data_IF_054795858993
#
_entry.id   IF_054795858993
#
_cell.length_a   1.000
_cell.length_b   1.000
_cell.length_c   1.000
_cell.angle_alpha   90.00
_cell.angle_beta   90.00
_cell.angle_gamma   90.00
#
_symmetry.space_group_name_H-M   'P 1'
#
loop_
_entity.id
_entity.type
_entity.pdbx_description
1 polymer ?
#
# COMPACT_ATOMS: atom_id res chain seq x y z
N UNK A 1 -12.37 8.34 -9.17
CA UNK A 1 -11.43 7.92 -8.32
C UNK A 1 -11.32 6.37 -8.17
N UNK A 2 -10.45 5.62 -8.54
CA UNK A 2 -10.86 4.38 -9.04
C UNK A 2 -11.05 3.69 -7.33
N UNK A 3 -11.70 2.83 -7.15
CA UNK A 3 -12.21 2.18 -6.03
C UNK A 3 -11.03 1.20 -5.28
N UNK A 4 -10.65 1.80 -4.46
CA UNK A 4 -10.09 0.51 -4.07
C UNK A 4 -10.31 -0.85 -3.91
N UNK A 5 -9.81 -2.06 -4.14
CA UNK A 5 -9.94 -3.28 -3.46
C UNK A 5 -10.28 -3.60 -2.62
N UNK A 6 -11.25 -4.53 -2.73
CA UNK A 6 -11.89 -5.19 -1.00
C UNK A 6 -10.40 -5.30 -0.18
N UNK A 7 -9.56 -6.18 -0.45
CA UNK A 7 -8.33 -6.46 -0.59
C UNK A 7 -7.65 -5.31 0.96
N UNK A 8 -6.86 -4.10 -0.31
CA UNK A 8 -7.06 -3.14 0.22
C UNK A 8 -6.92 -2.27 1.25
N UNK A 9 -8.62 -1.85 1.00
CA UNK A 9 -9.31 -1.65 2.27
C UNK A 9 -9.29 -1.99 3.81
N UNK A 10 -9.25 -3.88 3.66
CA UNK A 10 -9.45 -4.62 4.70
C UNK A 10 -8.10 -3.89 5.23
N UNK A 11 -6.59 -4.30 4.93
CA UNK A 11 -5.39 -4.21 5.25
C UNK A 11 -5.34 -2.31 5.74
N UNK A 12 -5.67 -1.76 4.98
CA UNK A 12 -6.05 -0.30 5.78
C UNK A 12 -6.77 -0.26 7.08
N UNK A 13 -8.33 -0.59 7.21
CA UNK A 13 -8.77 -1.13 8.48
C UNK A 13 -7.63 -1.84 9.53
N UNK A 14 -7.04 -2.62 9.14
CA UNK A 14 -6.66 -3.26 9.84
C UNK A 14 -5.01 -2.43 10.75
N UNK A 15 -4.71 -1.53 9.62
CA UNK A 15 -3.69 -0.73 9.85
C UNK A 15 -3.92 0.42 10.85
N UNK A 16 -4.96 0.73 11.02
CA UNK A 16 -6.00 1.91 11.87
C UNK A 16 -6.22 1.12 13.07
N UNK A 17 -6.24 -0.43 13.52
CA UNK A 17 -7.08 -0.75 14.54
C UNK A 17 -5.52 -1.34 15.18
N UNK A 18 -4.42 -1.18 14.47
CA UNK A 18 -3.29 -2.32 15.27
C UNK A 18 -2.33 -1.12 15.90
N UNK A 19 -1.83 -1.51 17.30
CA UNK A 19 -0.82 -0.32 18.19
C UNK A 19 0.33 -1.24 17.85
N UNK A 20 0.69 -2.19 16.94
CA UNK A 20 2.34 -2.67 16.53
C UNK A 20 2.25 -2.25 15.29
N UNK A 21 3.47 -1.36 15.43
CA UNK A 21 4.22 -0.34 14.60
C UNK A 21 4.74 -1.56 13.47
N UNK A 22 5.03 -2.40 13.46
CA UNK A 22 5.22 -3.81 12.49
C UNK A 22 4.26 -3.68 11.92
N UNK A 23 3.48 -4.25 12.42
CA UNK A 23 2.10 -5.19 12.04
C UNK A 23 1.55 -4.08 11.23
N UNK A 24 1.35 -2.73 11.40
CA UNK A 24 0.92 -1.21 11.01
C UNK A 24 1.46 -1.14 9.39
N UNK A 25 3.45 -1.09 9.64
CA UNK A 25 4.02 -1.14 8.19
C UNK A 25 3.63 -2.22 7.89
N UNK A 26 3.81 -3.14 7.94
CA UNK A 26 3.10 -4.52 6.86
C UNK A 26 1.85 -4.14 6.45
N UNK A 27 0.64 -4.07 6.71
CA UNK A 27 -0.50 -3.61 5.96
C UNK A 27 -0.32 -2.38 5.13
N UNK A 28 0.09 -1.29 5.31
CA UNK A 28 0.78 -0.46 4.27
C UNK A 28 1.42 -0.43 3.47
N UNK A 29 2.34 -1.53 3.47
CA UNK A 29 3.11 -1.81 2.21
C UNK A 29 2.39 -3.00 1.52
N UNK A 30 1.53 -3.49 1.80
CA UNK A 30 0.59 -4.56 1.37
C UNK A 30 -0.06 -3.67 0.36
N UNK A 31 -0.59 -2.44 1.10
CA UNK A 31 -1.58 -1.75 0.21
C UNK A 31 -0.60 -0.48 -0.72
N UNK A 32 0.32 -0.10 -0.39
CA UNK A 32 1.30 0.34 -1.85
C UNK A 32 1.95 -0.23 -2.76
N UNK A 33 2.22 -1.85 -2.16
CA UNK A 33 2.54 -2.99 -3.43
C UNK A 33 1.11 -2.91 -4.37
N UNK A 34 0.27 -3.05 -3.91
CA UNK A 34 -0.99 -3.02 -4.87
C UNK A 34 -0.72 -1.72 -5.76
N UNK A 35 -1.06 -0.28 -5.13
CA UNK A 35 -1.51 0.62 -5.61
C UNK A 35 0.00 1.51 -6.06
N UNK A 36 1.02 1.03 -5.57
CA UNK A 36 2.27 2.02 -5.90
C UNK A 36 3.00 1.56 -7.02
N UNK A 37 2.66 0.68 -7.62
CA UNK A 37 3.39 -0.40 -8.75
C UNK A 37 3.28 -0.08 -9.91
N UNK A 38 1.70 0.46 -10.14
CA UNK A 38 1.06 1.19 -11.13
C UNK A 38 1.29 2.31 -11.31
N UNK A 39 1.99 2.86 -10.90
CA UNK A 39 2.58 4.77 -10.78
C UNK A 39 3.87 5.27 -10.29
N UNK A 40 4.56 4.18 -10.13
CA UNK A 40 6.18 4.92 -10.90
C UNK A 40 6.59 4.83 -11.58
N UNK A 41 6.54 6.33 -12.20
CA UNK A 41 7.28 6.68 -13.12
C UNK A 41 8.99 5.52 -13.23
N UNK A 42 9.08 4.76 -13.91
CA UNK A 42 10.16 3.72 -14.28
C UNK A 42 11.03 5.20 -14.22
N UNK A 43 12.01 5.79 -12.94
CA UNK A 43 12.84 6.06 -13.25
C UNK A 43 14.47 5.66 -13.69
N UNK A 44 14.37 4.64 -14.41
CA UNK A 44 15.38 3.50 -15.36
C UNK A 44 16.05 4.61 -16.87
N UNK A 45 16.17 5.61 -16.32
CA UNK A 45 16.23 6.07 -17.88
C UNK A 45 17.32 7.51 -16.92
N UNK A 46 18.48 7.13 -16.76
CA UNK A 46 19.26 8.01 -16.37
C UNK A 46 20.72 8.08 -17.35
N UNK A 47 20.55 7.59 -18.76
CA UNK A 47 22.00 7.97 -19.30
C UNK A 47 23.09 8.76 -19.11
#
# INVERSE_FOLDING_TARGET
MRKLSDNCREHLEQALQTDDPSEKDFHIRQVMQVYGVDHLPDESDAE
#
